data_IF_167024096321
#
_entry.id   IF_167024096321
#
_cell.length_a   1.000
_cell.length_b   1.000
_cell.length_c   1.000
_cell.angle_alpha   90.00
_cell.angle_beta   90.00
_cell.angle_gamma   90.00
#
_symmetry.space_group_name_H-M   'P 1'
#
loop_
_entity.id
_entity.type
_entity.pdbx_description
1 polymer ?
#
# COMPACT_ATOMS: atom_id res chain seq x y z
N UNK A 1 -50.76 -14.79 -2.64
CA UNK A 1 -49.53 -15.98 -1.95
C UNK A 1 -48.05 -14.75 -2.52
N UNK A 2 -47.50 -14.93 -0.55
CA UNK A 2 -45.83 -14.23 -0.58
C UNK A 2 -45.26 -15.15 -1.44
N UNK A 3 -44.64 -14.61 -2.74
CA UNK A 3 -43.22 -15.82 -2.86
C UNK A 3 -42.61 -16.41 -2.10
N UNK A 4 -41.87 -17.58 -2.92
CA UNK A 4 -41.02 -18.28 -2.71
C UNK A 4 -40.34 -17.31 -1.72
N UNK A 5 -39.80 -18.39 -0.20
CA UNK A 5 -38.73 -17.06 0.43
C UNK A 5 -37.32 -18.16 0.01
N UNK A 6 -36.45 -17.22 -1.09
CA UNK A 6 -35.16 -17.82 -1.19
C UNK A 6 -34.58 -17.53 0.62
N UNK A 7 -34.66 -17.13 1.55
CA UNK A 7 -33.75 -17.06 3.21
C UNK A 7 -34.04 -18.35 3.31
N UNK A 8 -34.74 -18.86 2.87
CA UNK A 8 -34.76 -20.92 3.56
C UNK A 8 -34.06 -21.69 2.65
N UNK A 9 -33.48 -21.29 1.72
CA UNK A 9 -33.10 -22.45 0.55
C UNK A 9 -31.94 -23.36 1.77
N UNK A 10 -32.05 -24.70 1.68
CA UNK A 10 -31.23 -25.69 2.16
C UNK A 10 -29.80 -24.85 1.78
N UNK A 11 -28.29 -25.47 3.28
CA UNK A 11 -27.14 -24.75 2.96
C UNK A 11 -26.47 -25.16 1.61
N UNK A 12 -26.90 -26.44 1.24
CA UNK A 12 -25.95 -27.40 0.37
C UNK A 12 -26.40 -26.66 -1.44
N UNK A 13 -27.70 -26.33 -1.49
CA UNK A 13 -27.88 -25.26 -2.66
C UNK A 13 -27.36 -24.09 -2.55
N UNK A 14 -26.97 -23.00 -1.14
CA UNK A 14 -26.27 -22.12 -1.47
C UNK A 14 -24.86 -22.42 -2.01
N UNK A 15 -24.43 -23.60 -1.16
CA UNK A 15 -22.53 -23.87 -1.62
C UNK A 15 -22.93 -24.42 -3.22
N UNK A 16 -23.81 -25.29 -3.32
CA UNK A 16 -23.89 -24.88 -4.94
C UNK A 16 -23.95 -24.22 -5.89
N UNK A 17 -24.60 -23.36 -5.49
CA UNK A 17 -25.00 -21.86 -6.51
C UNK A 17 -23.31 -21.01 -5.91
N UNK A 18 -23.40 -20.54 -5.03
CA UNK A 18 -22.03 -20.11 -4.49
C UNK A 18 -20.29 -20.47 -5.80
N UNK A 19 -20.90 -21.70 -5.92
CA UNK A 19 -19.31 -22.42 -6.52
C UNK A 19 -19.51 -22.31 -8.08
N UNK A 20 -21.01 -21.71 -8.59
CA UNK A 20 -20.79 -21.25 -10.18
C UNK A 20 -20.63 -20.02 -10.47
N UNK A 21 -20.30 -18.84 -9.27
CA UNK A 21 -19.83 -17.98 -9.17
C UNK A 21 -18.97 -17.38 -9.71
N UNK A 22 -18.52 -17.26 -10.88
CA UNK A 22 -17.17 -16.92 -11.20
C UNK A 22 -17.10 -15.07 -11.12
N UNK A 23 -17.82 -14.23 -11.06
CA UNK A 23 -17.18 -12.80 -10.53
C UNK A 23 -17.54 -12.64 -9.26
N UNK A 24 -16.18 -11.50 -8.75
CA UNK A 24 -16.05 -11.23 -7.15
C UNK A 24 -17.20 -10.26 -6.29
N UNK A 25 -17.75 -9.68 -7.54
CA UNK A 25 -18.73 -8.74 -7.75
C UNK A 25 -20.37 -9.49 -7.39
N UNK A 26 -20.32 -10.61 -8.09
CA UNK A 26 -21.51 -10.91 -7.93
C UNK A 26 -21.25 -12.49 -6.69
N UNK A 27 -20.25 -12.58 -6.22
CA UNK A 27 -19.48 -13.41 -5.01
C UNK A 27 -20.01 -12.58 -3.51
N UNK A 28 -19.45 -11.27 -3.95
CA UNK A 28 -19.36 -10.18 -2.52
C UNK A 28 -21.11 -9.71 -2.55
N UNK A 29 -21.84 -9.58 -3.59
CA UNK A 29 -23.35 -9.40 -3.83
C UNK A 29 -23.68 -10.69 -3.10
N UNK A 30 -23.85 -11.76 -3.24
CA UNK A 30 -24.47 -13.18 -3.15
C UNK A 30 -23.93 -13.03 -1.54
N UNK A 31 -22.63 -12.87 -0.81
CA UNK A 31 -22.62 -12.85 0.54
C UNK A 31 -23.11 -11.55 1.54
N UNK A 32 -23.64 -10.43 0.84
CA UNK A 32 -24.45 -9.43 1.65
C UNK A 32 -25.99 -9.20 1.26
N UNK A 33 -26.43 -10.73 0.94
CA UNK A 33 -27.96 -10.83 1.17
C UNK A 33 -28.37 -10.73 2.40
N UNK A 34 -27.69 -12.19 3.06
CA UNK A 34 -28.38 -12.26 4.55
C UNK A 34 -27.51 -13.37 5.32
N UNK A 35 -27.39 -13.44 6.68
CA UNK A 35 -26.73 -14.63 7.26
C UNK A 35 -26.29 -15.89 6.65
N UNK A 36 -27.35 -16.87 6.41
CA UNK A 36 -27.48 -18.27 5.88
C UNK A 36 -26.95 -17.88 4.50
N UNK A 37 -26.75 -17.39 3.49
CA UNK A 37 -26.24 -16.70 1.92
C UNK A 37 -24.42 -16.64 2.58
N UNK A 38 -24.56 -16.07 3.68
CA UNK A 38 -22.59 -15.34 4.12
C UNK A 38 -22.05 -16.39 4.65
N UNK A 39 -22.88 -17.43 5.18
CA UNK A 39 -22.82 -18.60 5.76
C UNK A 39 -22.53 -19.86 4.75
N UNK A 40 -22.74 -19.54 3.80
CA UNK A 40 -23.07 -20.89 3.12
C UNK A 40 -21.31 -20.60 2.32
N UNK A 41 -20.83 -19.51 2.67
CA UNK A 41 -19.76 -19.29 1.51
C UNK A 41 -18.41 -19.23 1.87
N UNK A 42 -17.47 -20.10 1.59
CA UNK A 42 -15.97 -20.11 2.32
C UNK A 42 -15.24 -18.82 1.88
N UNK A 43 -14.77 -18.45 3.01
CA UNK A 43 -13.91 -17.08 3.55
C UNK A 43 -13.08 -17.27 2.34
N UNK A 44 -12.44 -18.65 1.95
CA UNK A 44 -12.04 -18.28 0.72
C UNK A 44 -11.68 -19.97 0.00
N UNK A 45 -12.83 -18.04 -1.30
CA UNK A 45 -13.75 -18.60 -2.67
C UNK A 45 -12.49 -19.44 -3.33
N UNK A 46 -12.09 -20.76 -3.26
CA UNK A 46 -10.85 -21.42 -4.73
C UNK A 46 -11.49 -21.48 -6.05
N UNK A 47 -12.65 -21.54 -5.74
CA UNK A 47 -13.18 -21.63 -7.63
C UNK A 47 -13.35 -19.90 -8.11
N UNK A 48 -13.29 -19.17 -7.64
CA UNK A 48 -13.28 -17.82 -7.87
C UNK A 48 -11.76 -17.54 -8.92
N UNK A 49 -11.83 -17.60 -10.46
CA UNK A 49 -10.57 -17.11 -11.03
C UNK A 49 -9.73 -16.11 -10.50
N UNK A 50 -8.58 -15.93 -11.00
CA UNK A 50 -7.59 -14.89 -10.32
C UNK A 50 -8.29 -13.44 -11.35
N UNK A 51 -8.72 -12.39 -10.74
CA UNK A 51 -9.48 -10.95 -11.25
C UNK A 51 -8.50 -9.96 -10.84
N UNK A 52 -8.75 -9.02 -11.73
CA UNK A 52 -8.23 -7.89 -11.47
C UNK A 52 -8.40 -7.30 -10.35
N UNK A 53 -7.47 -6.25 -9.67
CA UNK A 53 -7.24 -5.70 -8.38
C UNK A 53 -8.40 -4.74 -8.56
N UNK A 54 -9.23 -4.35 -7.19
CA UNK A 54 -10.16 -3.28 -7.45
C UNK A 54 -9.33 -2.16 -6.92
N UNK A 55 -9.69 -1.20 -7.62
CA UNK A 55 -8.37 -0.08 -6.62
C UNK A 55 -9.65 0.68 -5.38
N UNK A 56 -9.61 0.81 -4.37
CA UNK A 56 -10.19 1.39 -3.60
C UNK A 56 -9.89 2.94 -3.55
N UNK A 57 -10.60 4.21 -3.93
CA UNK A 57 -10.42 5.76 -3.93
C UNK A 57 -10.33 6.14 -3.07
N UNK A 58 -9.47 7.00 -3.07
CA UNK A 58 -9.44 8.29 -1.73
C UNK A 58 -10.51 8.61 -0.93
N UNK A 59 -10.65 8.77 0.10
CA UNK A 59 -12.21 9.30 0.56
C UNK A 59 -12.19 11.09 1.02
N UNK A 60 -13.37 11.31 0.38
CA UNK A 60 -13.95 13.15 0.43
C UNK A 60 -13.97 13.01 1.59
N UNK A 61 -13.37 13.98 2.79
CA UNK A 61 -13.40 14.05 4.31
C UNK A 61 -14.53 15.13 3.87
N UNK A 62 -14.94 16.22 2.52
CA UNK A 62 -15.92 17.06 3.33
C UNK A 62 -17.14 16.59 3.29
N UNK A 63 -18.04 16.72 4.43
CA UNK A 63 -19.25 16.57 4.86
C UNK A 63 -19.52 15.14 5.00
N UNK A 64 -19.78 15.05 6.47
CA UNK A 64 -20.62 13.73 6.94
C UNK A 64 -19.61 11.62 6.93
N UNK A 65 -19.00 11.90 7.77
CA UNK A 65 -17.69 10.30 8.47
C UNK A 65 -18.37 9.12 7.90
N UNK A 66 -19.13 8.86 6.34
CA UNK A 66 -19.66 7.73 5.82
C UNK A 66 -18.56 6.51 6.01
N UNK A 67 -19.25 5.16 6.29
CA UNK A 67 -18.40 4.04 6.58
C UNK A 67 -18.53 3.35 5.09
N UNK A 68 -19.16 4.18 4.00
CA UNK A 68 -18.79 3.66 2.82
C UNK A 68 -17.33 4.09 2.01
N UNK A 69 -16.97 2.89 0.95
CA UNK A 69 -16.06 2.82 0.57
C UNK A 69 -16.05 2.63 -0.96
N UNK A 70 -15.26 3.31 -1.36
CA UNK A 70 -15.48 3.11 -2.97
C UNK A 70 -14.50 2.01 -4.01
N UNK A 71 -14.67 1.32 -4.36
CA UNK A 71 -13.42 0.40 -4.99
C UNK A 71 -13.96 0.43 -6.81
N UNK A 72 -13.28 1.26 -7.46
CA UNK A 72 -12.96 0.84 -8.85
C UNK A 72 -12.69 -0.14 -9.16
N UNK A 73 -13.29 -1.00 -10.20
CA UNK A 73 -12.87 -1.66 -10.74
C UNK A 73 -12.43 -1.69 -12.48
N UNK A 74 -11.51 -2.17 -12.33
CA UNK A 74 -10.51 -2.01 -14.04
C UNK A 74 -11.19 -2.89 -15.18
N UNK A 75 -11.71 -4.16 -14.22
CA UNK A 75 -12.43 -4.99 -15.66
C UNK A 75 -13.49 -4.69 -16.06
N UNK A 76 -14.47 -3.75 -15.84
CA UNK A 76 -15.85 -3.62 -16.08
C UNK A 76 -15.89 -1.77 -16.62
N UNK A 77 -15.22 -0.93 -15.25
CA UNK A 77 -15.09 0.15 -15.36
C UNK A 77 -15.95 0.86 -14.96
N UNK A 78 -16.50 -0.12 -13.47
CA UNK A 78 -17.39 0.39 -12.97
C UNK A 78 -17.29 0.51 -11.07
N UNK A 79 -17.92 1.58 -10.51
CA UNK A 79 -17.52 1.85 -8.96
C UNK A 79 -18.64 0.87 -8.13
N UNK A 80 -18.00 -0.10 -7.87
CA UNK A 80 -18.69 -0.83 -6.36
C UNK A 80 -18.49 -0.12 -5.65
N UNK A 81 -19.55 0.17 -4.42
CA UNK A 81 -20.07 0.83 -3.13
C UNK A 81 -20.16 -0.37 -1.96
N UNK A 82 -19.06 -0.43 -1.05
CA UNK A 82 -19.21 -1.29 -0.23
C UNK A 82 -19.26 -0.30 1.52
N UNK A 83 -20.16 -0.81 2.04
CA UNK A 83 -20.26 -0.54 3.53
C UNK A 83 -19.20 -0.55 5.11
N UNK A 84 -18.22 -0.22 5.17
CA UNK A 84 -17.21 -0.26 5.78
C UNK A 84 -16.76 0.27 6.87
N UNK A 85 -18.21 0.45 7.99
CA UNK A 85 -17.75 1.08 9.46
C UNK A 85 -16.28 0.70 9.81
N UNK A 86 -15.83 -0.32 9.59
CA UNK A 86 -14.41 -0.89 10.32
C UNK A 86 -13.50 0.05 10.06
N UNK A 87 -13.54 0.66 8.62
CA UNK A 87 -12.43 1.67 8.72
C UNK A 87 -12.73 2.87 8.88
N UNK A 88 -13.60 3.62 9.53
CA UNK A 88 -14.02 5.00 10.08
C UNK A 88 -12.82 5.20 10.82
N UNK A 89 -12.48 6.50 10.64
CA UNK A 89 -11.59 7.39 11.31
C UNK A 89 -10.40 6.43 11.64
N UNK A 90 -10.10 5.18 11.48
CA UNK A 90 -8.85 4.56 10.51
C UNK A 90 -7.91 4.35 10.05
N UNK A 91 -6.69 4.10 9.82
CA UNK A 91 -5.67 4.44 9.12
C UNK A 91 -5.26 2.73 8.21
N UNK A 92 -5.82 2.76 7.37
CA UNK A 92 -4.95 1.92 6.29
C UNK A 92 -3.55 2.26 6.05
N UNK A 93 -2.80 1.07 6.76
CA UNK A 93 -1.02 0.92 6.51
C UNK A 93 -0.26 -0.21 5.47
N UNK A 94 -1.32 -0.67 4.90
CA UNK A 94 -1.10 -1.73 4.13
C UNK A 94 -2.31 -2.66 3.07
N UNK A 95 -2.15 -2.98 2.23
CA UNK A 95 -3.04 -4.41 1.70
C UNK A 95 -1.93 -5.09 1.08
N UNK A 96 -2.58 -6.71 1.60
CA UNK A 96 -2.06 -7.20 1.52
C UNK A 96 -2.59 -9.02 1.47
N UNK A 97 -2.74 -10.07 0.39
CA UNK A 97 -3.84 -10.91 0.57
C UNK A 97 -4.89 -10.54 0.47
N UNK A 98 -5.71 -9.38 -0.35
CA UNK A 98 -7.40 -8.86 0.08
C UNK A 98 -7.23 -8.69 1.86
N UNK A 99 -6.40 -8.33 2.47
CA UNK A 99 -6.70 -8.11 3.64
C UNK A 99 -5.64 -6.63 4.21
N UNK A 100 -6.48 -5.94 4.53
CA UNK A 100 -5.99 -4.72 5.40
C UNK A 100 -5.56 -4.82 6.43
N UNK A 101 -4.56 -3.80 6.65
CA UNK A 101 -3.61 -3.52 8.13
C UNK A 101 -4.36 -1.92 8.06
N UNK A 102 -5.20 -2.06 9.68
CA UNK A 102 -5.87 -1.21 10.05
C UNK A 102 -4.90 -0.67 11.18
N UNK A 103 -4.86 0.59 11.29
CA UNK A 103 -4.50 1.03 12.38
C UNK A 103 -4.75 2.61 13.30
N UNK A 104 -5.29 2.73 14.42
CA UNK A 104 -5.82 3.32 15.42
C UNK A 104 -5.32 3.31 16.43
N UNK A 105 -4.57 4.65 16.66
CA UNK A 105 -3.62 4.83 18.27
C UNK A 105 -2.29 4.24 18.13
N UNK A 106 -2.53 2.93 19.15
CA UNK A 106 -1.59 2.09 19.54
C UNK A 106 -2.19 0.48 19.42
N UNK A 107 -3.71 0.45 18.86
CA UNK A 107 -3.97 -0.45 17.93
C UNK A 107 -3.93 -0.87 16.50
N UNK A 108 -3.58 -2.31 16.39
CA UNK A 108 -3.64 -2.79 14.90
C UNK A 108 -4.28 -3.91 14.87
N UNK A 109 -5.11 -4.03 13.61
CA UNK A 109 -5.88 -4.67 13.65
C UNK A 109 -5.40 -5.15 11.66
N UNK A 110 -5.59 -6.76 11.34
CA UNK A 110 -6.26 -6.94 10.32
C UNK A 110 -7.31 -7.17 9.52
N UNK A 111 -8.05 -6.91 8.77
CA UNK A 111 -9.53 -6.58 8.18
C UNK A 111 -9.60 -7.10 6.66
N UNK A 112 -10.52 -7.82 6.29
CA UNK A 112 -11.09 -8.17 5.08
C UNK A 112 -11.94 -7.58 4.80
N UNK A 113 -12.18 -6.67 4.09
CA UNK A 113 -13.34 -5.82 3.26
C UNK A 113 -14.53 -6.64 2.69
N UNK A 114 -13.84 -7.89 1.79
CA UNK A 114 -14.85 -8.45 1.41
C UNK A 114 -15.72 -9.53 2.52
N UNK A 115 -14.47 -10.21 3.36
CA UNK A 115 -14.97 -11.43 4.29
C UNK A 115 -16.00 -10.47 5.24
N UNK A 116 -15.51 -9.25 5.98
CA UNK A 116 -15.53 -9.01 7.11
C UNK A 116 -15.10 -9.90 8.03
N UNK A 117 -14.01 -11.02 8.22
CA UNK A 117 -13.17 -11.15 8.84
C UNK A 117 -11.95 -10.43 9.23
N UNK A 118 -12.14 -10.28 10.72
CA UNK A 118 -10.87 -9.34 11.55
C UNK A 118 -10.23 -9.67 12.78
N UNK A 119 -8.56 -9.68 12.50
CA UNK A 119 -7.81 -10.41 13.51
C UNK A 119 -7.37 -9.42 14.08
N UNK A 120 -7.30 -9.49 15.39
CA UNK A 120 -6.29 -8.23 16.64
C UNK A 120 -4.97 -8.45 16.26
N UNK A 121 -4.03 -7.84 15.94
CA UNK A 121 -3.15 -7.80 16.64
C UNK A 121 -2.26 -7.33 18.21
N UNK A 122 -1.39 -7.59 18.44
CA UNK A 122 -0.79 -6.84 19.89
C UNK A 122 -0.31 -5.69 20.03
N UNK A 123 -0.83 -4.89 20.57
CA UNK A 123 -1.18 -3.67 20.58
C UNK A 123 0.77 -3.38 20.37
N UNK A 124 0.55 -1.64 19.45
CA UNK A 124 2.45 -1.74 19.58
C UNK A 124 2.52 -0.58 20.21
N UNK A 125 3.21 -1.42 21.51
CA UNK A 125 3.88 -0.71 22.17
C UNK A 125 5.60 -0.87 21.82
N UNK A 126 6.09 0.45 21.54
CA UNK A 126 8.03 0.26 21.40
C UNK A 126 8.30 0.87 22.72
N UNK A 127 9.20 0.10 23.55
CA UNK A 127 10.08 0.40 25.00
C UNK A 127 10.82 2.41 24.61
N UNK A 128 10.86 3.21 25.33
CA UNK A 128 11.55 4.14 25.07
C UNK A 128 12.80 3.88 24.21
N UNK A 129 13.76 2.99 24.94
CA UNK A 129 15.11 2.71 24.76
C UNK A 129 15.28 2.36 23.32
N UNK A 130 14.12 2.13 22.44
CA UNK A 130 14.22 2.12 21.25
C UNK A 130 13.91 2.92 20.22
N UNK A 131 13.70 4.22 20.65
CA UNK A 131 13.43 5.00 20.05
C UNK A 131 14.45 5.88 19.43
N UNK A 132 15.66 5.83 19.71
CA UNK A 132 16.42 6.36 18.99
C UNK A 132 16.86 7.83 20.38
N UNK A 133 15.79 8.20 21.01
CA UNK A 133 16.03 9.57 21.70
C UNK A 133 17.62 9.48 22.71
N UNK A 134 18.40 10.46 22.55
CA UNK A 134 19.71 10.50 23.60
C UNK A 134 19.36 10.24 24.72
N UNK A 135 20.10 9.65 26.13
CA UNK A 135 19.69 9.43 27.04
C UNK A 135 19.29 10.84 28.00
N UNK A 136 20.76 11.87 27.65
CA UNK A 136 20.40 13.26 27.91
C UNK A 136 19.20 14.15 27.70
N UNK A 137 18.82 14.08 27.25
CA UNK A 137 17.46 14.87 26.68
C UNK A 137 17.70 16.37 25.76
N UNK A 138 18.99 15.81 25.24
CA UNK A 138 19.53 16.65 24.06
C UNK A 138 18.54 16.77 22.86
N UNK A 139 18.27 17.78 22.81
CA UNK A 139 16.70 17.90 21.47
C UNK A 139 17.48 18.22 19.71
N UNK A 140 18.85 17.57 20.05
CA UNK A 140 19.74 18.11 18.65
C UNK A 140 19.67 16.32 18.23
N UNK A 141 19.44 15.50 18.41
CA UNK A 141 19.23 14.28 17.73
C UNK A 141 17.80 13.72 17.46
N UNK A 142 17.11 14.92 17.51
CA UNK A 142 15.46 15.06 16.69
C UNK A 142 15.59 15.43 15.34
N UNK A 143 16.47 14.72 14.22
CA UNK A 143 16.34 15.00 13.15
C UNK A 143 14.15 15.02 12.98
N UNK A 144 14.37 16.49 12.59
CA UNK A 144 12.77 16.83 12.60
C UNK A 144 12.49 15.93 11.54
N UNK A 145 11.75 14.81 11.83
CA UNK A 145 10.66 13.47 10.33
C UNK A 145 9.57 14.77 9.80
N UNK A 146 9.76 15.63 9.28
CA UNK A 146 8.64 15.84 8.19
C UNK A 146 7.95 14.82 7.62
N UNK A 147 6.88 14.29 7.65
CA UNK A 147 6.05 13.09 7.73
C UNK A 147 6.22 12.28 6.12
N UNK A 148 7.00 13.28 5.44
CA UNK A 148 7.12 12.29 4.16
C UNK A 148 8.62 13.16 3.10
N UNK A 149 9.42 12.89 3.69
CA UNK A 149 10.94 12.61 2.69
C UNK A 149 11.07 13.52 1.86
N UNK A 150 10.42 15.04 2.27
CA UNK A 150 10.65 16.42 1.37
C UNK A 150 11.59 16.80 2.18
N UNK A 151 13.04 16.32 1.79
CA UNK A 151 14.01 17.80 2.30
C UNK A 151 15.80 17.28 1.59
N UNK A 152 15.82 18.12 0.35
CA UNK A 152 17.20 18.37 0.05
C UNK A 152 17.35 19.66 0.13
N UNK A 153 18.03 20.14 1.46
CA UNK A 153 18.79 21.29 1.54
C UNK A 153 18.40 22.91 1.81
N UNK A 154 18.03 23.30 2.94
CA UNK A 154 18.08 24.53 3.82
C UNK A 154 18.59 24.10 5.42
N UNK A 155 18.91 24.97 5.89
CA UNK A 155 19.31 24.29 7.79
C UNK A 155 18.52 25.68 7.90
N UNK A 156 17.43 25.33 8.68
CA UNK A 156 16.48 25.78 9.31
C UNK A 156 16.30 25.36 10.54
N UNK A 157 16.97 25.98 11.58
CA UNK A 157 17.03 25.74 13.08
C UNK A 157 16.48 26.27 14.05
N UNK A 158 15.70 27.61 13.17
CA UNK A 158 15.31 28.98 14.35
C UNK A 158 13.84 28.83 14.31
N UNK A 159 12.92 28.27 13.94
CA UNK A 159 11.53 28.74 14.06
C UNK A 159 10.25 27.81 14.35
N UNK A 160 11.08 25.99 14.89
CA UNK A 160 10.02 25.27 15.06
C UNK A 160 10.02 24.86 16.41
N UNK A 161 10.26 25.46 17.38
CA UNK A 161 10.23 25.16 18.92
C UNK A 161 8.69 26.07 19.53
N UNK A 162 8.08 27.20 18.76
CA UNK A 162 6.92 27.39 19.16
C UNK A 162 5.33 27.06 19.00
N UNK A 163 5.41 25.74 18.14
CA UNK A 163 3.94 25.34 17.69
C UNK A 163 3.75 23.78 18.11
N UNK A 164 4.57 22.94 18.60
CA UNK A 164 4.43 21.74 18.98
C UNK A 164 4.69 21.21 20.50
N UNK A 165 4.78 22.19 21.05
CA UNK A 165 4.98 21.92 23.07
C UNK A 165 3.85 20.74 22.97
N UNK A 166 2.99 20.48 22.82
CA UNK A 166 1.64 20.01 22.97
C UNK A 166 1.55 18.27 22.44
N UNK A 167 2.45 17.77 21.85
CA UNK A 167 2.05 16.62 20.79
C UNK A 167 2.27 15.53 21.87
N UNK A 168 1.13 15.10 22.18
CA UNK A 168 0.85 13.78 23.41
C UNK A 168 1.94 12.24 22.93
N UNK A 169 3.04 12.08 23.33
CA UNK A 169 3.69 10.58 22.92
C UNK A 169 2.63 9.88 22.51
N UNK A 170 1.40 9.87 22.29
CA UNK A 170 0.31 8.91 21.35
C UNK A 170 0.51 9.14 20.11
N UNK A 171 1.34 10.23 19.58
CA UNK A 171 0.79 10.59 18.60
C UNK A 171 1.88 10.38 17.39
N UNK A 172 3.45 10.08 18.22
CA UNK A 172 4.78 9.68 17.80
C UNK A 172 4.72 8.33 17.24
N UNK A 173 3.98 7.29 17.14
CA UNK A 173 3.47 6.48 16.67
C UNK A 173 2.90 5.29 15.41
N UNK A 174 2.62 6.61 14.73
CA UNK A 174 2.03 6.15 13.48
C UNK A 174 2.68 5.11 12.53
N UNK A 175 2.12 3.90 12.22
CA UNK A 175 2.59 2.84 11.18
C UNK A 175 2.40 3.45 9.97
N UNK A 176 3.61 3.62 9.28
CA UNK A 176 3.36 4.49 7.98
C UNK A 176 3.47 3.16 6.83
N UNK A 177 3.58 1.99 6.46
CA UNK A 177 3.55 1.04 5.63
C UNK A 177 3.67 -0.34 6.67
N UNK A 178 2.58 -1.05 6.40
CA UNK A 178 2.44 -2.89 6.50
C UNK A 178 2.96 -3.69 5.56
N UNK A 179 3.07 -4.61 5.63
CA UNK A 179 2.78 -6.06 4.42
C UNK A 179 2.59 -7.20 5.56
N UNK A 180 1.99 -8.37 5.07
CA UNK A 180 1.84 -9.47 5.54
C UNK A 180 2.57 -10.19 4.10
N UNK A 181 3.25 -11.58 5.13
CA UNK A 181 4.81 -12.85 4.66
C UNK A 181 3.22 -13.67 3.78
N UNK A 182 2.33 -13.92 3.79
CA UNK A 182 1.28 -14.96 3.26
C UNK A 182 0.02 -14.67 3.72
N UNK A 183 -0.68 -15.44 3.56
CA UNK A 183 -2.32 -14.53 4.10
C UNK A 183 -2.45 -14.95 5.97
N UNK A 184 -3.46 -14.19 6.13
CA UNK A 184 -3.58 -14.31 7.22
C UNK A 184 -4.11 -15.29 8.46
N UNK A 185 -4.75 -16.28 7.62
CA UNK A 185 -5.21 -17.62 8.00
C UNK A 185 -3.90 -18.23 7.82
N UNK A 186 -3.36 -18.46 7.28
CA UNK A 186 -1.89 -19.41 7.39
C UNK A 186 -1.60 -18.88 8.79
N UNK A 187 -0.36 -20.31 9.38
CA UNK A 187 -0.32 -20.17 10.78
C UNK A 187 1.29 -19.59 10.74
N UNK A 188 1.77 -19.67 9.58
CA UNK A 188 3.46 -18.71 9.50
C UNK A 188 3.14 -17.22 9.01
N UNK A 189 1.87 -16.91 8.91
CA UNK A 189 2.01 -15.36 8.38
C UNK A 189 2.36 -14.38 9.63
N UNK A 190 3.12 -13.96 9.01
CA UNK A 190 3.70 -12.32 9.97
C UNK A 190 3.15 -11.22 9.47
N UNK A 191 3.27 -10.00 10.44
CA UNK A 191 2.55 -8.43 9.67
C UNK A 191 3.86 -8.34 9.75
N UNK A 192 4.69 -7.37 9.37
CA UNK A 192 5.62 -6.67 8.93
C UNK A 192 5.65 -5.42 8.86
N UNK A 193 5.93 -4.07 9.79
CA UNK A 193 5.48 -3.02 9.62
C UNK A 193 6.96 -1.93 9.75
N UNK A 194 6.27 -0.80 9.55
CA UNK A 194 7.41 0.25 9.51
C UNK A 194 7.25 1.80 10.37
N UNK A 195 7.36 1.78 11.19
CA UNK A 195 7.24 3.27 11.73
C UNK A 195 7.79 4.62 11.37
N UNK A 196 7.18 6.01 11.39
CA UNK A 196 7.27 7.43 11.31
C UNK A 196 8.58 7.68 11.51
N UNK A 197 8.72 7.14 13.22
CA UNK A 197 9.47 7.63 14.30
C UNK A 197 11.13 6.58 14.47
N UNK A 198 10.74 5.38 14.03
CA UNK A 198 12.43 3.91 14.37
C UNK A 198 13.48 4.42 13.48
N UNK A 199 13.24 4.38 12.27
CA UNK A 199 13.65 3.57 10.80
C UNK A 199 13.59 2.15 10.92
N UNK A 200 13.26 1.62 11.45
CA UNK A 200 13.06 0.39 12.50
C UNK A 200 11.85 -0.26 11.65
N UNK A 201 12.17 -1.60 11.53
CA UNK A 201 11.16 -2.69 11.16
C UNK A 201 10.45 -3.02 12.47
N UNK A 202 9.36 -3.45 12.47
CA UNK A 202 8.86 -4.56 13.44
C UNK A 202 8.11 -5.70 12.96
N UNK A 203 8.16 -6.93 13.69
CA UNK A 203 6.82 -7.95 13.33
C UNK A 203 6.90 -9.07 14.41
N UNK A 204 5.26 -9.09 13.99
CA UNK A 204 4.63 -10.12 14.85
C UNK A 204 4.22 -11.07 14.00
N UNK A 205 4.05 -12.12 14.86
CA UNK A 205 3.34 -13.53 13.78
C UNK A 205 1.58 -13.46 14.58
N UNK A 206 0.71 -13.95 13.95
CA UNK A 206 -0.69 -14.12 14.16
C UNK A 206 -0.87 -14.90 15.21
N UNK A 207 -0.91 -14.29 16.64
CA UNK A 207 -1.56 -14.78 18.11
C UNK A 207 -0.27 -14.06 18.70
N UNK A 208 0.63 -13.56 18.72
CA UNK A 208 1.97 -12.97 19.42
C UNK A 208 1.03 -12.05 19.83
N UNK A 209 1.63 -11.86 21.72
CA UNK A 209 1.18 -10.99 22.38
C UNK A 209 1.85 -9.49 22.21
N UNK A 210 3.04 -9.44 21.92
CA UNK A 210 3.78 -8.07 21.50
C UNK A 210 4.93 -8.48 19.80
N UNK A 211 4.94 -7.30 19.78
CA UNK A 211 6.01 -7.00 18.38
C UNK A 211 7.38 -7.26 18.94
N UNK A 212 7.92 -7.62 17.75
CA UNK A 212 9.52 -8.08 17.79
C UNK A 212 10.14 -6.70 16.87
N UNK A 213 10.65 -5.87 18.01
CA UNK A 213 11.10 -4.61 16.76
C UNK A 213 12.84 -5.33 16.84
N UNK A 214 13.33 -5.47 15.10
CA UNK A 214 14.16 -5.55 14.67
C UNK A 214 15.27 -4.39 14.38
N UNK A 215 16.21 -3.99 15.00
CA UNK A 215 17.27 -2.88 14.22
C UNK A 215 17.87 -3.62 13.00
N UNK A 216 17.25 -3.28 12.15
CA UNK A 216 17.69 -3.48 10.88
C UNK A 216 18.38 -1.97 10.40
N UNK A 217 20.17 -2.42 9.89
CA UNK A 217 20.60 -1.27 10.18
C UNK A 217 20.29 -0.37 8.57
N UNK A 218 19.15 -0.14 8.37
CA UNK A 218 18.81 0.12 7.32
C UNK A 218 18.46 2.17 7.41
N UNK A 219 19.75 2.37 7.20
CA UNK A 219 20.01 4.03 7.55
C UNK A 219 18.98 4.45 6.24
N UNK A 220 17.86 5.33 6.62
CA UNK A 220 17.02 5.74 5.54
C UNK A 220 16.14 5.02 4.86
N UNK A 221 15.60 4.31 6.03
CA UNK A 221 14.24 3.41 5.42
C UNK A 221 13.29 3.91 4.11
N UNK A 222 13.26 3.60 3.12
CA UNK A 222 12.00 4.13 1.70
C UNK A 222 11.27 3.37 1.75
N UNK A 223 11.39 2.28 1.33
CA UNK A 223 10.29 1.14 1.25
C UNK A 223 11.20 -0.31 1.46
N UNK A 224 9.90 -1.58 1.76
CA UNK A 224 10.01 -2.39 1.79
C UNK A 224 9.18 -3.82 1.42
N UNK A 225 9.13 -4.80 0.89
CA UNK A 225 8.98 -6.18 0.16
C UNK A 225 9.23 -7.24 0.67
N UNK A 226 8.74 -8.52 0.90
CA UNK A 226 9.16 -9.65 1.35
C UNK A 226 8.62 -10.36 0.52
N UNK A 227 9.56 -10.90 0.21
CA UNK A 227 9.43 -11.99 -1.05
C UNK A 227 10.60 -13.35 -0.45
N UNK A 228 10.01 -15.36 -1.10
CA UNK A 228 10.87 -16.04 -1.57
C UNK A 228 11.85 -16.05 0.30
N UNK A 229 11.29 -15.88 1.28
CA UNK A 229 11.47 -16.28 2.72
C UNK A 229 11.97 -14.78 3.05
N UNK A 230 12.61 -13.97 1.96
CA UNK A 230 13.38 -12.82 2.28
C UNK A 230 12.49 -11.56 2.32
N UNK A 231 13.08 -10.75 3.69
CA UNK A 231 12.66 -8.75 3.42
C UNK A 231 14.01 -8.37 2.39
N UNK A 232 13.41 -7.64 2.16
CA UNK A 232 13.93 -6.51 1.08
C UNK A 232 13.84 -5.22 1.34
N UNK A 233 14.43 -4.74 1.89
CA UNK A 233 14.52 -2.73 1.81
C UNK A 233 15.08 -1.92 1.12
N UNK A 234 14.72 -0.87 0.48
CA UNK A 234 15.59 0.03 -0.20
C UNK A 234 15.33 1.08 0.75
N UNK A 235 16.70 2.07 0.67
CA UNK A 235 16.83 3.69 1.12
C UNK A 235 16.55 4.62 0.41
N UNK A 236 16.72 5.68 1.19
CA UNK A 236 16.02 7.01 -0.03
C UNK A 236 17.17 7.08 -1.45
N UNK A 237 18.20 6.48 -0.59
CA UNK A 237 19.47 6.54 -1.99
C UNK A 237 18.80 5.72 -3.10
N UNK A 238 18.14 4.14 -2.89
CA UNK A 238 17.72 3.26 -3.50
C UNK A 238 18.90 1.83 -3.42
N UNK A 239 19.91 2.07 -2.31
CA UNK A 239 20.37 0.82 -2.03
C UNK A 239 19.82 -0.38 -1.82
N UNK A 240 19.90 -1.24 -1.62
CA UNK A 240 19.01 -2.96 -1.32
C UNK A 240 19.92 -3.51 0.13
N UNK A 241 18.84 -3.95 0.92
CA UNK A 241 19.63 -4.35 1.95
C UNK A 241 18.40 -5.66 1.52
N UNK A 242 18.98 -7.12 1.92
CA UNK A 242 18.64 -8.32 2.16
C UNK A 242 18.21 -8.90 3.69
N UNK A 243 17.03 -9.03 3.98
CA UNK A 243 17.60 -9.77 5.42
C UNK A 243 16.24 -11.47 5.26
N UNK A 244 17.02 -12.45 5.98
CA UNK A 244 16.72 -12.76 6.57
C UNK A 244 15.43 -13.20 7.14
N UNK A 245 14.51 -13.34 7.60
CA UNK A 245 13.52 -13.03 8.72
C UNK A 245 13.79 -13.92 9.72
N UNK A 246 13.84 -15.64 9.71
CA UNK A 246 14.23 -16.34 10.54
C UNK A 246 15.43 -16.31 11.02
N UNK A 247 16.40 -15.80 10.32
CA UNK A 247 18.11 -15.43 11.04
C UNK A 247 18.01 -13.63 10.74
N UNK A 248 17.37 -12.82 11.49
CA UNK A 248 17.95 -11.22 10.83
C UNK A 248 19.03 -11.07 11.10
N UNK A 249 20.21 -12.08 12.29
CA UNK A 249 21.36 -11.20 11.70
C UNK A 249 22.34 -11.56 10.58
N UNK A 250 21.78 -12.65 9.99
CA UNK A 250 22.03 -12.69 8.66
C UNK A 250 21.72 -11.76 7.18
N UNK A 251 22.22 -10.67 7.18
CA UNK A 251 22.16 -9.41 6.88
C UNK A 251 23.03 -9.45 5.44
N UNK A 252 22.91 -8.90 3.89
CA UNK A 252 23.25 -8.89 2.72
C UNK A 252 23.15 -7.64 1.99
N UNK A 253 23.98 -6.53 2.28
CA UNK A 253 23.87 -5.28 1.60
C UNK A 253 24.43 -5.77 -0.09
N UNK A 254 23.03 -5.15 -0.69
CA UNK A 254 22.91 -5.95 -2.34
C UNK A 254 22.80 -4.22 -2.96
N UNK A 255 24.23 -4.40 -3.88
CA UNK A 255 23.94 -2.69 -4.36
C UNK A 255 23.92 -1.85 -4.06
N UNK A 256 24.99 -0.84 -4.51
CA UNK A 256 24.67 0.59 -4.70
C UNK A 256 23.70 1.77 -4.86
N UNK A 257 23.49 2.71 -4.58
CA UNK A 257 22.22 3.60 -4.53
C UNK A 257 22.04 4.04 -5.82
N UNK A 258 21.19 4.29 -6.37
CA UNK A 258 20.65 4.93 -7.92
C UNK A 258 20.49 6.43 -7.66
N UNK A 259 21.32 6.50 -8.47
CA UNK A 259 21.31 8.64 -8.88
C UNK A 259 20.01 9.36 -8.61
N UNK A 260 19.38 9.66 -7.65
CA UNK A 260 18.26 11.09 -8.19
C UNK A 260 16.96 10.71 -8.56
N UNK A 261 16.32 10.10 -7.61
CA UNK A 261 14.98 9.69 -8.08
C UNK A 261 13.90 10.00 -7.15
N UNK A 262 12.43 10.21 -7.37
CA UNK A 262 11.89 11.34 -6.31
C UNK A 262 11.04 10.54 -5.73
N UNK A 263 10.18 9.03 -6.05
CA UNK A 263 9.30 8.30 -5.78
C UNK A 263 9.80 6.66 -6.42
N UNK A 264 10.11 5.91 -5.47
CA UNK A 264 10.76 4.47 -5.53
C UNK A 264 9.66 3.06 -4.94
N UNK A 265 9.29 2.46 -5.72
CA UNK A 265 8.15 1.84 -5.44
C UNK A 265 8.90 0.50 -5.85
N UNK A 266 9.25 -0.67 -4.61
CA UNK A 266 9.52 -1.44 -4.52
C UNK A 266 8.39 -2.51 -4.80
N UNK A 267 8.82 -3.38 -5.86
CA UNK A 267 7.42 -4.42 -6.39
C UNK A 267 8.00 -5.69 -6.33
N UNK A 268 7.36 -6.82 -5.96
CA UNK A 268 7.66 -8.38 -5.85
C UNK A 268 7.47 -9.05 -7.30
N UNK A 269 7.73 -9.23 -8.03
CA UNK A 269 7.42 -9.54 -9.26
C UNK A 269 7.43 -11.42 -9.77
N UNK A 270 6.87 -11.87 -10.33
CA UNK A 270 5.87 -13.20 -10.20
C UNK A 270 7.22 -14.40 -10.45
N UNK A 271 8.25 -14.12 -10.77
CA UNK A 271 9.38 -14.87 -11.11
C UNK A 271 10.23 -15.21 -9.93
N UNK A 272 9.80 -14.69 -8.80
CA UNK A 272 10.86 -14.00 -7.59
C UNK A 272 11.67 -12.66 -7.91
N UNK A 273 11.71 -11.99 -9.32
CA UNK A 273 12.38 -10.95 -9.27
C UNK A 273 11.88 -10.06 -8.29
N UNK A 274 12.85 -8.68 -8.32
CA UNK A 274 12.57 -8.12 -6.98
C UNK A 274 13.08 -6.81 -8.19
N UNK A 275 11.65 -5.91 -8.65
CA UNK A 275 11.30 -5.09 -9.42
C UNK A 275 11.33 -3.75 -8.34
N UNK A 276 11.85 -2.42 -8.92
CA UNK A 276 12.11 -1.48 -8.56
C UNK A 276 10.78 -0.28 -9.56
N UNK A 277 10.46 0.39 -8.84
CA UNK A 277 9.86 1.39 -9.89
C UNK A 277 10.03 2.63 -9.95
N UNK A 278 10.94 3.51 -10.29
CA UNK A 278 11.62 5.02 -9.89
C UNK A 278 11.29 6.25 -11.19
N UNK A 279 10.48 7.36 -10.31
CA UNK A 279 10.23 8.16 -11.28
C UNK A 279 11.01 9.81 -11.14
N UNK A 280 11.07 10.16 -12.22
CA UNK A 280 12.12 11.75 -12.02
C UNK A 280 11.29 12.48 -12.91
N UNK A 281 10.96 13.60 -11.98
CA UNK A 281 10.36 14.58 -12.34
C UNK A 281 11.11 15.90 -13.40
N UNK A 282 11.21 16.03 -14.14
CA UNK A 282 11.64 17.13 -14.37
C UNK A 282 10.95 18.54 -14.89
N UNK A 283 10.71 19.52 -13.64
CA UNK A 283 10.66 20.61 -13.83
C UNK A 283 10.97 21.83 -15.25
N UNK A 284 9.79 21.68 -16.18
CA UNK A 284 10.35 22.95 -16.63
C UNK A 284 10.66 24.15 -16.17
N UNK A 285 11.32 24.56 -16.10
CA UNK A 285 12.07 25.91 -15.42
C UNK A 285 11.12 26.96 -15.92
N UNK A 286 9.81 27.12 -16.06
CA UNK A 286 9.08 28.42 -16.37
C UNK A 286 7.46 28.25 -15.49
N UNK A 287 6.80 29.47 -15.32
CA UNK A 287 6.05 29.04 -14.79
C UNK A 287 4.75 28.85 -16.22
N UNK A 288 3.81 27.77 -15.73
CA UNK A 288 2.90 26.92 -16.13
C UNK A 288 3.09 26.00 -17.51
N UNK A 289 4.21 25.51 -16.91
CA UNK A 289 4.93 24.36 -18.00
C UNK A 289 4.47 22.65 -17.22
N UNK A 290 3.59 22.35 -17.61
CA UNK A 290 3.32 20.80 -16.89
C UNK A 290 4.98 19.84 -16.24
N UNK A 291 4.31 19.21 -15.38
CA UNK A 291 5.82 18.23 -15.15
C UNK A 291 5.17 17.37 -15.52
N UNK A 292 6.37 16.96 -16.69
CA UNK A 292 6.56 15.43 -17.01
C UNK A 292 7.10 14.64 -15.87
N UNK A 293 6.25 13.60 -15.64
CA UNK A 293 7.13 12.41 -14.69
C UNK A 293 7.90 11.11 -15.89
N UNK A 294 8.89 11.09 -15.43
CA UNK A 294 9.58 9.55 -16.57
C UNK A 294 9.41 8.56 -15.54
N UNK A 295 9.01 7.39 -15.91
CA UNK A 295 9.36 6.11 -15.37
C UNK A 295 9.67 5.48 -15.77
N UNK A 296 10.86 4.48 -14.46
CA UNK A 296 12.10 3.75 -14.80
C UNK A 296 11.50 2.66 -14.27
N UNK A 297 11.87 1.43 -14.79
CA UNK A 297 11.68 -0.05 -14.04
C UNK A 297 13.05 -0.61 -14.14
N UNK A 298 13.43 -0.70 -12.69
CA UNK A 298 14.38 -1.67 -12.46
C UNK A 298 14.29 -3.20 -12.09
N UNK A 299 15.00 -4.12 -12.29
CA UNK A 299 15.41 -5.43 -11.96
C UNK A 299 16.72 -5.43 -10.88
N UNK A 300 16.34 -5.54 -9.81
CA UNK A 300 17.19 -6.52 -8.44
C UNK A 300 18.13 -7.36 -9.85
N UNK A 301 20.10 -7.57 -9.86
CA UNK A 301 20.37 -9.02 -10.26
C UNK A 301 21.24 -9.22 -8.71
N UNK A 302 20.51 -10.22 -7.99
CA UNK A 302 21.24 -11.09 -7.00
C UNK A 302 22.93 -11.48 -7.11
N UNK A 303 23.15 -11.82 -8.17
CA UNK A 303 23.95 -11.99 -8.89
C UNK A 303 24.74 -11.59 -9.24
N UNK A 304 24.70 -10.47 -9.80
CA UNK A 304 25.06 -8.97 -9.82
C UNK A 304 25.48 -7.79 -8.99
N UNK A 305 24.44 -7.94 -7.84
CA UNK A 305 24.25 -7.12 -6.42
C UNK A 305 24.13 -5.74 -7.53
N UNK A 306 22.79 -5.81 -8.62
CA UNK A 306 23.00 -4.00 -8.75
C UNK A 306 21.58 -4.46 -9.37
N UNK A 307 20.94 -2.93 -9.44
CA UNK A 307 19.93 -2.75 -10.44
C UNK A 307 20.13 -2.61 -11.87
N UNK A 308 19.50 -3.20 -12.68
CA UNK A 308 19.14 -3.34 -14.08
C UNK A 308 18.29 -2.77 -14.39
N UNK A 309 18.54 -1.76 -15.50
CA UNK A 309 17.05 -1.09 -16.19
C UNK A 309 16.45 -1.93 -16.83
N UNK A 310 15.53 -2.18 -16.85
CA UNK A 310 14.50 -2.86 -17.68
C UNK A 310 13.58 -2.62 -18.11
N UNK A 311 12.87 -2.63 -19.69
CA UNK A 311 11.63 -1.95 -20.41
C UNK A 311 10.96 -3.00 -20.88
N UNK A 312 11.13 -4.31 -20.26
CA UNK A 312 10.27 -5.74 -20.56
C UNK A 312 10.11 -5.94 -19.04
N UNK A 313 9.19 -6.11 -18.66
CA UNK A 313 8.67 -7.09 -17.10
C UNK A 313 8.47 -8.54 -17.78
N UNK A 314 8.13 -8.54 -18.73
CA UNK A 314 7.63 -9.97 -19.56
C UNK A 314 5.80 -10.30 -18.98
N UNK A 315 5.34 -11.64 -18.47
CA UNK A 315 4.26 -11.51 -18.08
C UNK A 315 3.55 -10.44 -16.90
N UNK A 316 4.66 -9.70 -16.62
CA UNK A 316 4.09 -8.94 -15.12
C UNK A 316 3.38 -7.47 -15.68
N UNK A 317 2.03 -7.52 -14.36
CA UNK A 317 1.24 -6.37 -15.08
C UNK A 317 1.61 -6.07 -13.77
N UNK A 318 2.06 -4.70 -13.25
CA UNK A 318 2.02 -4.04 -11.84
C UNK A 318 1.46 -2.95 -11.32
N UNK A 319 1.02 -3.16 -10.34
CA UNK A 319 0.03 -2.39 -9.62
C UNK A 319 0.46 -1.55 -8.70
N UNK A 320 0.62 -0.08 -8.75
CA UNK A 320 1.26 0.82 -7.72
C UNK A 320 0.08 1.62 -7.09
N UNK A 321 -0.14 1.87 -5.57
CA UNK A 321 -1.28 2.25 -5.18
C UNK A 321 -0.76 3.53 -4.71
N UNK A 322 -1.03 4.30 -3.69
CA UNK A 322 -0.53 5.36 -2.45
C UNK A 322 -0.06 4.32 -1.56
N UNK A 323 0.78 4.97 -0.93
CA UNK A 323 1.53 5.24 0.49
C UNK A 323 2.69 3.59 -0.11
N UNK A 324 2.78 3.84 -1.18
CA UNK A 324 4.17 2.64 -1.31
C UNK A 324 3.12 1.28 -1.16
N UNK A 325 1.85 0.91 -1.66
CA UNK A 325 1.82 -0.26 -1.95
C UNK A 325 1.72 0.02 -3.00
N UNK A 326 2.38 -1.61 -3.34
CA UNK A 326 3.10 -2.13 -4.80
C UNK A 326 2.73 -3.90 -5.13
N UNK A 327 2.20 -4.13 -6.25
CA UNK A 327 2.74 -5.74 -6.35
C UNK A 327 2.37 -5.80 -7.70
N UNK A 328 2.58 -7.26 -8.05
CA UNK A 328 2.26 -7.64 -9.49
C UNK A 328 1.60 -8.89 -9.54
N UNK A 329 0.97 -8.81 -10.34
CA UNK A 329 0.29 -10.15 -11.47
C UNK A 329 0.73 -10.62 -12.57
N UNK A 330 0.46 -12.08 -12.97
CA UNK A 330 0.62 -12.59 -14.12
C UNK A 330 -0.56 -12.15 -15.18
N UNK A 331 -0.38 -11.11 -16.07
CA UNK A 331 -1.24 -10.99 -17.70
C UNK A 331 -2.02 -12.73 -17.60
N UNK A 332 -1.00 -13.53 -18.10
CA UNK A 332 -1.78 -15.12 -18.49
C UNK A 332 -2.85 -15.49 -17.46
N UNK A 333 -3.21 -14.66 -15.93
CA UNK A 333 -4.32 -15.10 -14.98
C UNK A 333 -5.10 -13.86 -15.08
N UNK A 334 -5.27 -12.78 -15.90
CA UNK A 334 -6.14 -11.63 -15.85
C UNK A 334 -6.89 -11.85 -16.93
N UNK A 335 -8.62 -11.98 -16.82
CA UNK A 335 -9.16 -11.32 -18.18
C UNK A 335 -8.89 -10.14 -18.59
N UNK A 336 -8.03 -9.50 -18.90
CA UNK A 336 -7.25 -8.22 -19.43
C UNK A 336 -8.50 -7.86 -20.72
N UNK A 337 -9.16 -6.34 -20.93
CA UNK A 337 -9.24 -5.94 -21.71
C UNK A 337 -8.02 -5.91 -22.77
N UNK A 338 -7.28 -5.37 -24.18
CA UNK A 338 -6.65 -5.23 -24.94
C UNK A 338 -5.16 -4.72 -24.41
N UNK A 339 -5.14 -4.38 -23.23
CA UNK A 339 -3.84 -4.08 -22.36
C UNK A 339 -3.22 -5.04 -22.32
N UNK A 340 -2.13 -5.07 -22.74
CA UNK A 340 -1.19 -6.49 -22.39
C UNK A 340 -0.55 -6.64 -21.43
N UNK A 341 0.41 -7.27 -21.30
CA UNK A 341 1.25 -7.47 -20.04
C UNK A 341 2.58 -6.63 -20.37
N UNK A 342 3.51 -6.51 -19.64
CA UNK A 342 4.53 -6.06 -19.65
C UNK A 342 4.21 -3.88 -19.61
N UNK A 343 2.92 -3.92 -18.29
CA UNK A 343 2.53 -2.13 -18.29
C UNK A 343 2.34 -1.80 -16.34
N UNK A 344 2.05 -1.00 -16.08
CA UNK A 344 2.00 -1.07 -14.79
C UNK A 344 0.75 0.20 -14.67
N UNK A 345 0.06 0.30 -13.79
CA UNK A 345 -1.21 0.72 -13.08
C UNK A 345 -0.74 1.59 -12.19
N UNK A 346 -1.39 3.17 -12.11
CA UNK A 346 -0.69 3.96 -11.09
C UNK A 346 -1.89 4.82 -10.92
N UNK A 347 -1.81 5.27 -9.41
CA UNK A 347 -2.77 6.81 -9.09
C UNK A 347 -1.67 7.62 -9.61
N UNK A 348 -2.05 8.45 -10.65
CA UNK A 348 -1.39 9.51 -10.75
C UNK A 348 -1.86 11.05 -9.90
N UNK A 349 -1.32 11.27 -9.05
CA UNK A 349 -1.43 12.50 -8.24
C UNK A 349 -0.46 13.67 -9.60
N UNK A 350 -1.14 14.31 -10.27
CA UNK A 350 -0.75 15.77 -11.15
C UNK A 350 -0.98 16.83 -9.95
N UNK A 351 -0.08 17.72 -9.39
CA UNK A 351 0.13 18.73 -8.54
C UNK A 351 -0.26 19.72 -9.46
N UNK A 352 -1.94 20.17 -9.20
CA UNK A 352 -1.66 21.57 -10.10
C UNK A 352 -1.71 22.58 -9.01
N UNK A 353 -1.17 23.85 -9.21
CA UNK A 353 -1.26 24.96 -8.44
C UNK A 353 -0.11 25.45 -8.70
N UNK A 354 -0.04 27.12 -9.18
CA UNK A 354 0.95 27.99 -8.54
C UNK A 354 1.70 27.37 -6.87
N UNK A 355 2.90 27.39 -7.69
CA UNK A 355 3.76 27.20 -5.75
C UNK A 355 3.97 28.78 -5.99
N UNK A 356 3.13 29.63 -5.23
CA UNK A 356 4.00 30.77 -4.64
C UNK A 356 4.76 31.17 -3.63
N UNK A 357 4.47 30.15 -2.57
CA UNK A 357 5.58 29.74 -1.76
C UNK A 357 6.07 28.25 -1.34
N UNK A 358 7.33 28.23 -0.81
CA UNK A 358 8.12 26.67 -0.26
C UNK A 358 6.65 25.69 0.39
N UNK A 359 5.60 26.60 1.32
CA UNK A 359 4.48 25.78 2.23
C UNK A 359 3.40 25.54 1.42
N UNK A 360 3.36 25.66 -0.17
CA UNK A 360 2.06 25.74 -0.86
C UNK A 360 2.50 24.23 -1.74
N UNK A 361 3.34 23.79 -1.41
CA UNK A 361 4.07 22.46 -1.54
C UNK A 361 2.91 21.37 -1.13
N UNK A 362 2.23 21.28 -0.40
CA UNK A 362 1.28 20.34 0.31
C UNK A 362 -0.13 20.74 0.01
N UNK A 363 -0.27 21.50 -0.75
CA UNK A 363 -2.00 21.57 -0.66
C UNK A 363 -2.91 21.53 -1.79
N UNK A 364 -2.03 21.21 -2.57
CA UNK A 364 -3.44 21.39 -3.95
C UNK A 364 -2.76 19.88 -5.30
N UNK A 365 -2.65 18.77 -5.28
CA UNK A 365 -3.32 17.72 -5.96
C UNK A 365 -4.54 17.77 -6.60
N UNK A 366 -4.73 18.48 -7.59
CA UNK A 366 -6.12 18.77 -8.05
C UNK A 366 -7.04 17.83 -9.04
N UNK A 367 -6.10 16.71 -9.62
CA UNK A 367 -6.39 15.75 -10.74
C UNK A 367 -5.91 14.01 -9.97
N UNK A 368 -7.17 13.14 -9.67
CA UNK A 368 -6.62 12.04 -8.87
C UNK A 368 -7.32 11.50 -9.85
N UNK A 369 -6.16 10.89 -10.93
CA UNK A 369 -6.42 9.95 -12.10
C UNK A 369 -6.23 8.43 -11.79
N UNK A 370 -6.37 7.20 -12.91
CA UNK A 370 -5.55 6.52 -12.70
C UNK A 370 -5.24 6.37 -14.03
N UNK A 371 -3.92 6.01 -14.17
CA UNK A 371 -2.99 6.02 -15.54
C UNK A 371 -2.55 4.45 -15.59
N UNK A 372 -2.19 4.31 -16.77
CA UNK A 372 -1.70 3.11 -17.41
C UNK A 372 -0.17 3.69 -18.07
N UNK A 373 0.73 3.16 -17.48
CA UNK A 373 1.98 3.24 -18.28
C UNK A 373 2.33 1.75 -19.30
N UNK A 374 2.98 1.92 -20.42
CA UNK A 374 2.89 0.64 -21.26
C UNK A 374 4.46 0.98 -21.33
N UNK A 375 5.12 -0.03 -20.85
CA UNK A 375 7.12 -0.27 -20.90
C UNK A 375 7.44 -0.57 -22.40
N UNK A 376 6.34 -1.18 -23.08
CA UNK A 376 7.05 -1.14 -24.48
C UNK A 376 6.60 -0.32 -25.83
N UNK A 377 5.62 0.58 -25.42
CA UNK A 377 5.51 1.58 -26.34
C UNK A 377 5.70 2.85 -25.56
N UNK A 378 6.61 3.01 -24.29
CA UNK A 378 6.63 4.17 -23.85
C UNK A 378 5.35 4.96 -23.91
N UNK A 379 4.17 4.92 -23.56
CA UNK A 379 3.28 5.51 -23.91
C UNK A 379 2.04 5.39 -22.36
N UNK A 380 1.69 6.67 -21.73
CA UNK A 380 1.19 6.93 -20.70
C UNK A 380 -0.15 7.22 -20.84
N UNK A 381 -1.09 6.94 -20.75
CA UNK A 381 -2.71 7.18 -20.89
C UNK A 381 -3.78 6.79 -19.39
N UNK A 382 -4.23 8.01 -19.62
CA UNK A 382 -5.51 7.94 -18.41
C UNK A 382 -6.52 7.15 -18.60
N UNK A 383 -6.68 6.18 -17.56
CA UNK A 383 -8.09 5.43 -17.96
C UNK A 383 -9.58 5.81 -17.76
N UNK A 384 -8.91 6.52 -16.35
CA UNK A 384 -10.15 7.30 -15.50
C UNK A 384 -9.53 8.59 -15.70
N UNK A 385 -10.86 9.47 -15.95
CA UNK A 385 -10.64 11.21 -15.63
C UNK A 385 -10.70 11.56 -13.86
N UNK A 386 -10.62 12.94 -13.87
CA UNK A 386 -9.93 13.14 -12.45
C UNK A 386 -11.48 12.81 -11.63
N UNK A 387 -10.70 12.06 -10.83
CA UNK A 387 -11.65 11.64 -9.61
C UNK A 387 -12.12 12.89 -8.88
N UNK A 388 -11.94 13.78 -8.91
CA UNK A 388 -12.11 15.19 -8.05
C UNK A 388 -10.91 15.47 -7.57
N UNK A 389 -11.12 16.59 -6.46
CA UNK A 389 -9.72 16.90 -6.15
C UNK A 389 -10.48 16.12 -4.28
N UNK A 390 -9.16 15.84 -3.71
CA UNK A 390 -9.35 15.50 -2.34
C UNK A 390 -8.58 15.89 -1.30
N UNK A 391 -8.83 16.72 -0.47
CA UNK A 391 -7.97 17.36 0.33
C UNK A 391 -6.94 16.56 1.09
N UNK A 392 -5.53 16.44 0.97
CA UNK A 392 -4.81 15.69 1.77
C UNK A 392 -4.46 16.71 3.47
N UNK A 393 -4.74 15.99 4.17
CA UNK A 393 -4.04 16.57 5.58
C UNK A 393 -3.43 15.38 6.44
N UNK A 394 -2.50 16.10 6.84
CA UNK A 394 -1.49 15.12 7.56
C UNK A 394 -2.04 13.41 8.27
N UNK A 395 -3.30 13.00 8.21
CA UNK A 395 -3.92 11.84 8.37
C UNK A 395 -4.52 11.26 7.71
N UNK A 396 -3.38 10.68 6.61
CA UNK A 396 -4.08 9.87 5.37
C UNK A 396 -4.91 8.70 5.14
N UNK A 397 -5.60 8.06 4.11
CA UNK A 397 -6.42 7.55 3.16
C UNK A 397 -5.95 7.42 1.97
N UNK A 398 -5.04 6.41 1.47
CA UNK A 398 -4.57 6.39 0.33
C UNK A 398 -5.28 5.38 -0.75
N UNK A 399 -5.09 4.74 -1.91
CA UNK A 399 -6.22 4.48 -2.79
C UNK A 399 -4.91 3.00 -2.79
N UNK A 400 -5.80 2.27 -2.71
CA UNK A 400 -4.79 0.91 -1.98
C UNK A 400 -5.65 -0.34 -3.37
N UNK A 401 -4.89 -1.11 -3.81
CA UNK A 401 -5.18 -2.45 -4.54
C UNK A 401 -6.05 -3.15 -4.20
N UNK A 402 -7.07 -3.85 -3.87
CA UNK A 402 -7.45 -4.90 -3.31
C UNK A 402 -7.42 -6.13 -4.12
N UNK A 403 -6.86 -7.05 -4.20
CA UNK A 403 -6.81 -7.88 -4.70
C UNK A 403 -7.68 -9.46 -4.45
N UNK A 404 -8.60 -9.59 -5.25
CA UNK A 404 -9.49 -10.64 -4.99
C UNK A 404 -9.08 -11.59 -4.96
N UNK A 405 -8.29 -12.17 -5.31
CA UNK A 405 -7.93 -13.62 -6.17
C UNK A 405 -7.07 -13.98 -4.71
N UNK A 406 -6.73 -13.69 -3.84
CA UNK A 406 -5.75 -13.81 -2.50
C UNK A 406 -6.52 -14.02 -1.34
N UNK A 407 -8.45 -13.68 -1.15
CA UNK A 407 -9.03 -13.88 -0.28
C UNK A 407 -8.75 -15.55 1.01
#
# INVERSE_FOLDING_TARGET
MMGPDWSLLPAELLEAIVERITSLADYIRFRAVCHPWRSASSPRPRHLPTQIPWLMLPYKTQGNSGSTRLFYDLSTSKIHRLDLPETRGVKICGCSHGWFVLHKGRVTSLFNPITRATVSLPPYIVPFSHLGLAPDGSSNDVVGLAPDGLWNGVPFLESWEDQYSNVSLTETFIVRKAILTSSPLDTSCMVIVSTTSSLKLSFCKIGDKCWTVVAFKACYLWDFSYRNGFLYTINSFGSVTKYDLINPSKMVLCGNGMKASYCKYLVDGIAGDVLLISSRWTYGGRVGVECECDYRVWKFSDDEEKWIEVNDVGKNVLFLGGGRHAFSLSSANLQLPDWGANCFYYDSQNPQGQWKNQQDRFQLFSDNKITLARLDIGTVTDIIGDLGSFHFNEYWQMSFWLTPSLL
#
